data_IF_529440916552
#
_entry.id   IF_529440916552
#
_cell.length_a   1.000
_cell.length_b   1.000
_cell.length_c   1.000
_cell.angle_alpha   90.00
_cell.angle_beta   90.00
_cell.angle_gamma   90.00
#
_symmetry.space_group_name_H-M   'P 1'
#
loop_
_entity.id
_entity.type
_entity.pdbx_description
1 polymer ?
#
# COMPACT_ATOMS: atom_id res chain seq x y z
N UNK A 1 11.66 -10.80 -6.73
CA UNK A 1 12.23 -10.22 -5.43
C UNK A 1 11.96 -10.97 -4.38
N UNK A 2 12.44 -11.40 -3.47
CA UNK A 2 11.76 -11.82 -2.07
C UNK A 2 11.37 -11.36 -1.11
N UNK A 3 10.43 -11.67 -0.38
CA UNK A 3 10.08 -10.99 1.19
C UNK A 3 10.69 -10.96 1.86
N UNK A 4 12.03 -11.68 2.03
CA UNK A 4 12.88 -11.24 3.18
C UNK A 4 13.91 -9.43 2.53
N UNK A 5 13.91 -9.55 1.88
CA UNK A 5 14.70 -8.47 0.73
C UNK A 5 14.03 -7.40 1.29
N UNK A 6 12.60 -7.33 1.47
CA UNK A 6 12.11 -6.12 1.41
C UNK A 6 11.94 -5.31 3.06
N UNK A 7 12.64 -5.67 3.67
CA UNK A 7 13.35 -5.10 5.35
C UNK A 7 13.73 -4.15 5.35
N UNK A 8 14.79 -4.04 4.21
CA UNK A 8 15.39 -2.69 3.89
C UNK A 8 14.62 -1.56 3.99
N UNK A 9 13.25 -1.24 3.41
CA UNK A 9 12.07 -0.48 3.29
C UNK A 9 11.80 -0.10 4.57
N UNK A 10 12.00 -0.84 5.74
CA UNK A 10 11.74 -0.43 6.95
C UNK A 10 12.57 0.75 7.45
N UNK A 11 13.63 1.24 7.13
CA UNK A 11 14.37 2.33 7.26
C UNK A 11 14.48 3.23 6.47
N UNK A 12 13.36 3.49 5.37
CA UNK A 12 12.75 4.25 4.30
C UNK A 12 11.93 5.17 4.87
N UNK A 13 12.18 6.40 4.92
CA UNK A 13 10.94 7.68 5.24
C UNK A 13 9.64 7.80 4.47
N UNK A 14 8.84 6.99 4.07
CA UNK A 14 7.94 7.10 3.39
C UNK A 14 7.21 5.52 3.79
N UNK A 15 6.06 5.57 2.70
CA UNK A 15 5.32 4.36 2.65
C UNK A 15 6.02 3.17 1.85
N UNK A 16 5.61 1.92 2.13
CA UNK A 16 5.99 0.94 1.04
C UNK A 16 5.09 -0.30 1.25
N UNK A 17 4.35 -1.01 0.35
CA UNK A 17 4.03 -1.58 0.47
C UNK A 17 3.62 -3.25 -0.85
N UNK A 18 3.22 -4.31 -0.16
CA UNK A 18 3.00 -5.27 -1.43
C UNK A 18 1.70 -6.12 -1.17
N UNK A 19 0.64 -6.04 -2.27
CA UNK A 19 -0.51 -6.77 -1.62
C UNK A 19 -1.07 -7.79 -2.87
N UNK A 20 -1.14 -8.84 -2.76
CA UNK A 20 -1.53 -9.80 -3.71
C UNK A 20 -2.40 -9.04 -4.08
N UNK A 21 -3.18 -10.29 -4.87
CA UNK A 21 -4.34 -10.05 -6.49
C UNK A 21 -5.71 -10.10 -5.49
N UNK A 22 -5.53 -10.15 -3.95
CA UNK A 22 -7.23 -10.14 -3.33
C UNK A 22 -7.08 -8.63 -2.45
N UNK A 23 -5.92 -8.22 -2.78
CA UNK A 23 -5.25 -6.68 -1.96
C UNK A 23 -5.54 -7.50 -0.43
N UNK A 24 -4.96 -8.51 -0.27
CA UNK A 24 -4.64 -8.61 0.96
C UNK A 24 -2.69 -8.37 1.24
N UNK A 25 -2.29 -7.43 2.40
CA UNK A 25 -1.05 -7.14 2.17
C UNK A 25 -0.18 -8.05 3.00
N UNK A 26 0.91 -8.35 1.47
CA UNK A 26 1.46 -9.52 2.12
C UNK A 26 3.51 -8.82 3.05
N UNK A 27 3.63 -7.34 2.74
CA UNK A 27 4.43 -6.62 3.05
C UNK A 27 4.03 -4.91 3.57
N UNK A 28 3.98 -4.92 4.83
CA UNK A 28 4.26 -3.17 4.93
C UNK A 28 5.06 -2.79 5.64
N UNK A 29 6.11 -1.70 5.43
CA UNK A 29 7.04 -1.05 6.22
C UNK A 29 6.54 -0.46 7.64
N UNK A 30 7.60 -0.23 7.72
CA UNK A 30 7.45 0.95 9.50
C UNK A 30 6.20 1.91 8.65
N UNK A 31 6.52 2.67 8.51
CA UNK A 31 5.80 3.70 8.19
C UNK A 31 4.12 3.63 7.51
N UNK A 32 4.21 2.68 6.68
CA UNK A 32 2.58 2.24 6.97
C UNK A 32 1.98 1.88 7.44
N UNK A 33 2.77 1.01 9.05
CA UNK A 33 2.11 0.16 10.18
C UNK A 33 2.26 1.55 11.05
N UNK A 34 2.80 2.39 11.16
CA UNK A 34 2.44 3.63 11.84
C UNK A 34 1.86 4.04 11.29
N UNK A 35 0.89 4.42 10.39
CA UNK A 35 -0.40 5.55 9.70
C UNK A 35 -1.61 3.98 10.09
N UNK A 36 -0.92 3.11 10.02
CA UNK A 36 -2.42 2.66 10.52
C UNK A 36 -2.33 2.11 11.67
N UNK A 37 -1.36 2.46 12.39
CA UNK A 37 -1.67 1.88 13.88
C UNK A 37 -1.57 0.88 14.33
N UNK A 38 -0.87 -0.18 13.32
CA UNK A 38 -1.30 -1.78 13.53
C UNK A 38 -0.13 -2.47 12.62
N UNK A 39 0.19 -3.40 12.61
CA UNK A 39 0.75 -4.29 11.60
C UNK A 39 -0.46 -4.61 10.09
N UNK A 40 0.05 -4.34 8.79
CA UNK A 40 -0.70 -4.48 7.80
C UNK A 40 -0.75 -5.61 7.48
N UNK A 41 0.29 -6.60 7.60
CA UNK A 41 0.21 -8.22 7.42
C UNK A 41 -0.99 -8.85 7.43
N UNK A 42 -1.28 -9.15 6.13
CA UNK A 42 -2.37 -10.39 6.62
C UNK A 42 -3.91 -9.56 6.61
N UNK A 43 -3.99 -8.03 6.36
CA UNK A 43 -5.08 -7.66 6.31
C UNK A 43 -5.31 -6.78 4.91
N UNK A 44 -6.72 -6.48 4.48
CA UNK A 44 -7.20 -5.80 3.21
C UNK A 44 -7.31 -4.39 4.13
N UNK A 45 -7.57 -3.67 2.94
CA UNK A 45 -7.79 -1.72 3.43
C UNK A 45 -9.16 -2.07 4.13
N UNK A 46 -10.07 -2.84 3.97
CA UNK A 46 -11.32 -2.99 4.52
C UNK A 46 -11.32 -3.39 6.05
N UNK A 47 -9.93 -3.98 6.72
CA UNK A 47 -9.78 -4.30 7.83
C UNK A 47 -8.93 -3.41 8.41
N UNK A 48 -8.42 -2.34 7.98
CA UNK A 48 -7.80 -0.72 8.32
C UNK A 48 -8.35 0.29 8.64
N UNK A 49 -7.69 1.01 9.78
CA UNK A 49 -8.18 2.32 9.60
C UNK A 49 -8.66 3.15 8.78
N UNK A 50 -8.14 3.31 7.56
CA UNK A 50 -8.93 3.49 5.82
C UNK A 50 -10.13 2.78 5.46
N UNK A 51 -10.48 2.10 6.18
CA UNK A 51 -12.11 1.13 5.80
C UNK A 51 -12.91 2.43 5.11
N UNK A 52 -12.92 3.55 4.66
CA UNK A 52 -13.68 4.18 4.90
C UNK A 52 -13.73 4.67 3.04
N UNK A 53 -12.16 4.08 2.62
CA UNK A 53 -11.47 4.66 1.42
C UNK A 53 -10.95 3.64 0.84
N UNK A 54 -11.60 1.86 1.38
CA UNK A 54 -11.02 0.60 0.92
C UNK A 54 -11.46 0.43 -0.80
N UNK A 55 -12.69 0.67 -1.08
CA UNK A 55 -12.88 0.23 -2.28
C UNK A 55 -12.04 1.53 -3.33
N UNK A 56 -12.15 2.48 -3.26
CA UNK A 56 -11.54 3.31 -4.01
C UNK A 56 -10.15 2.86 -4.07
N UNK A 57 -9.49 2.10 -2.88
CA UNK A 57 -8.18 2.20 -2.65
C UNK A 57 -7.83 0.68 -3.68
N UNK A 58 -9.03 -0.12 -3.75
CA UNK A 58 -8.96 -1.16 -3.98
C UNK A 58 -9.12 -1.50 -5.90
N UNK A 59 -10.05 -0.49 -6.03
CA UNK A 59 -10.28 -0.14 -7.40
C UNK A 59 -9.27 0.38 -7.78
N UNK A 60 -8.54 1.25 -7.92
CA UNK A 60 -7.22 1.79 -7.95
C UNK A 60 -5.95 0.17 -8.23
N UNK A 61 -5.96 -0.56 -7.15
CA UNK A 61 -4.91 -1.71 -7.14
C UNK A 61 -5.71 -2.68 -8.52
N UNK A 62 -6.89 -3.00 -8.66
CA UNK A 62 -7.20 -3.52 -9.61
C UNK A 62 -6.61 -3.23 -11.19
N UNK A 63 -6.85 -2.53 -10.95
CA UNK A 63 -7.05 -1.07 -12.19
C UNK A 63 -4.75 -1.46 -12.94
N UNK A 64 -4.25 -0.81 -11.84
CA UNK A 64 -3.07 -1.72 -11.95
C UNK A 64 -2.47 -3.39 -12.12
N UNK A 65 -3.26 -3.61 -12.06
CA UNK A 65 -3.22 -5.32 -11.94
C UNK A 65 -3.65 -5.46 -13.18
N UNK A 66 -4.26 -5.14 -13.34
CA UNK A 66 -5.48 -5.89 -14.93
C UNK A 66 -4.19 -4.96 -15.86
N UNK A 67 -4.31 -3.58 -16.09
CA UNK A 67 -3.16 -3.16 -17.28
C UNK A 67 -1.32 -3.43 -17.04
N UNK A 68 -1.62 -4.19 -15.93
CA UNK A 68 0.07 -4.15 -16.11
C UNK A 68 1.53 -2.66 -16.00
N UNK A 69 0.41 -2.12 -15.74
CA UNK A 69 1.03 0.08 -15.96
C UNK A 69 1.09 0.04 -14.89
N UNK A 70 2.82 1.11 -14.63
CA UNK A 70 2.95 1.66 -12.89
C UNK A 70 2.14 2.75 -13.40
N UNK A 71 1.29 3.22 -12.16
CA UNK A 71 0.33 3.86 -12.25
C UNK A 71 0.79 4.98 -11.15
N UNK A 72 0.52 6.63 -11.06
CA UNK A 72 0.99 7.60 -10.50
C UNK A 72 0.25 8.70 -10.25
N UNK A 73 -0.62 8.51 -8.95
CA UNK A 73 -1.88 9.41 -8.82
C UNK A 73 -1.87 9.77 -7.34
N UNK A 74 -2.58 10.85 -7.43
CA UNK A 74 -2.92 11.25 -5.21
C UNK A 74 -4.14 10.44 -5.02
N UNK A 75 -3.74 9.66 -4.01
CA UNK A 75 -5.19 9.00 -3.12
C UNK A 75 -5.12 9.91 -1.67
N UNK A 76 -6.43 10.08 -1.50
CA UNK A 76 -7.10 10.63 -0.15
C UNK A 76 -7.21 9.32 0.93
N UNK A 77 -6.45 9.56 2.57
CA UNK A 77 -7.00 8.57 3.04
C UNK A 77 -8.07 9.86 3.81
N UNK A 78 -9.28 9.23 4.47
CA UNK A 78 -9.81 10.07 5.20
C UNK A 78 -9.35 9.82 6.54
N UNK A 79 -9.17 8.49 7.27
CA UNK A 79 -8.83 7.88 8.19
C UNK A 79 -7.80 7.35 8.27
N UNK A 80 -6.66 7.87 9.20
CA UNK A 80 -5.64 7.23 9.52
C UNK A 80 -5.22 7.59 11.12
N UNK A 81 -4.38 7.14 11.60
CA UNK A 81 -3.96 7.51 13.06
C UNK A 81 -3.88 9.18 13.10
N UNK A 82 -3.09 9.65 11.82
CA UNK A 82 -2.68 10.57 12.32
C UNK A 82 -3.72 11.72 11.07
N UNK A 83 -5.41 11.17 11.33
CA UNK A 83 -6.31 11.81 10.61
C UNK A 83 -6.54 11.67 9.50
N UNK A 84 -7.07 12.62 8.70
CA UNK A 84 -6.69 13.09 6.58
C UNK A 84 -5.68 12.80 6.28
N UNK A 85 -4.90 12.13 5.37
CA UNK A 85 -3.65 12.36 4.65
C UNK A 85 -4.14 12.65 3.25
N UNK A 86 -3.12 13.30 2.14
CA UNK A 86 -2.93 13.23 1.12
C UNK A 86 -1.97 12.41 0.62
N UNK A 87 -2.02 11.63 -0.49
CA UNK A 87 -0.83 10.60 -0.82
C UNK A 87 -0.45 10.99 -1.91
N UNK A 88 0.71 11.15 -2.12
CA UNK A 88 1.47 10.66 -3.64
C UNK A 88 1.97 9.31 -3.82
N UNK A 89 0.96 8.32 -4.44
CA UNK A 89 1.25 7.47 -4.96
C UNK A 89 1.58 6.79 -6.00
N UNK A 90 2.72 5.47 -6.57
CA UNK A 90 3.18 4.94 -7.45
C UNK A 90 2.98 3.68 -7.16
N UNK A 91 2.39 2.65 -7.59
CA UNK A 91 1.98 1.43 -7.66
C UNK A 91 2.28 0.57 -9.24
N UNK A 92 2.74 -0.40 -9.06
CA UNK A 92 3.12 -1.37 -10.34
C UNK A 92 3.02 -2.51 -9.86
N UNK A 93 3.11 -3.46 -11.06
CA UNK A 93 2.88 -4.83 -10.90
C UNK A 93 4.44 -5.28 -10.96
N UNK A 94 4.19 -6.20 -9.98
CA UNK A 94 6.03 -6.72 -9.68
C UNK A 94 5.96 -8.26 -9.13
N UNK A 95 7.00 -9.23 -8.88
CA UNK A 95 6.67 -10.87 -8.62
C UNK A 95 7.53 -10.45 -7.07
N UNK A 96 6.56 -11.07 -6.29
CA UNK A 96 6.97 -11.56 -4.72
C UNK A 96 6.75 -13.01 -4.68
N UNK A 97 7.85 -13.86 -4.22
CA UNK A 97 8.46 -15.08 -4.50
C UNK A 97 7.24 -16.07 -4.89
N UNK A 98 7.41 -15.53 -6.06
CA UNK A 98 6.97 -15.96 -7.55
C UNK A 98 4.84 -15.81 -7.72
N UNK A 99 4.86 -14.65 -7.01
CA UNK A 99 3.70 -14.01 -7.03
C UNK A 99 3.68 -13.04 -7.68
N UNK A 100 2.58 -12.55 -8.46
CA UNK A 100 2.10 -11.22 -9.21
C UNK A 100 1.64 -10.68 -8.24
N UNK A 101 1.96 -9.43 -7.68
CA UNK A 101 1.32 -8.48 -6.65
C UNK A 101 1.42 -7.14 -7.55
N UNK A 102 0.91 -6.46 -6.51
CA UNK A 102 1.04 -4.98 -6.84
C UNK A 102 1.65 -3.91 -5.76
N UNK A 103 2.77 -3.61 -5.55
CA UNK A 103 3.68 -2.76 -5.28
C UNK A 103 3.15 -1.22 -5.13
N UNK A 104 3.40 -0.71 -4.40
CA UNK A 104 3.21 0.67 -3.29
C UNK A 104 4.36 1.24 -2.59
N UNK A 105 4.69 2.59 -3.30
CA UNK A 105 5.53 3.74 -2.62
C UNK A 105 4.55 4.91 -2.71
N UNK A 106 5.13 5.44 -1.40
CA UNK A 106 3.77 6.79 -1.21
C UNK A 106 4.44 7.85 -0.09
N UNK A 107 4.25 8.81 -0.49
CA UNK A 107 4.54 9.89 0.65
C UNK A 107 3.46 11.10 0.55
N UNK A 108 3.38 11.37 1.93
CA UNK A 108 2.34 11.95 2.66
C UNK A 108 2.70 13.54 2.28
N UNK A 109 1.89 14.19 1.29
CA UNK A 109 2.10 15.46 0.77
C UNK A 109 1.36 16.55 1.52
N UNK A 110 0.21 15.96 2.22
CA UNK A 110 -0.87 16.75 3.01
C UNK A 110 -1.10 16.24 4.19
N UNK A 111 -0.88 16.48 5.47
CA UNK A 111 -1.93 15.75 6.48
C UNK A 111 -3.78 16.10 6.36
#
# INVERSE_FOLDING_TARGET
MHIKDLEIFNEMPFLFWVKDAEGRHLFGNKVICDLAGEDVVGKTDHDLVWRKDADALQAHDRKVMESGETSFIHEHIRQSVHGDATLNVCKWVGDLDGRRCCFGVSFIISP
#
